data_IF_231553989053
#
_entry.id   IF_231553989053
#
_cell.length_a   1.000
_cell.length_b   1.000
_cell.length_c   1.000
_cell.angle_alpha   90.00
_cell.angle_beta   90.00
_cell.angle_gamma   90.00
#
_symmetry.space_group_name_H-M   'P 1'
#
loop_
_entity.id
_entity.type
_entity.pdbx_description
1 polymer ?
#
# COMPACT_ATOMS: atom_id res chain seq x y z
N UNK A 1 -4.41 56.00 -42.89
CA UNK A 1 -2.93 55.51 -42.75
C UNK A 1 -2.39 54.32 -41.59
N UNK A 2 -1.46 54.17 -42.20
CA UNK A 2 -0.68 52.79 -41.75
C UNK A 2 -1.44 51.09 -41.86
N UNK A 3 -1.18 50.49 -42.84
CA UNK A 3 0.50 49.90 -43.12
C UNK A 3 0.22 49.00 -42.16
N UNK A 4 0.14 47.26 -42.29
CA UNK A 4 0.37 46.72 -42.86
C UNK A 4 2.04 45.97 -42.36
N UNK A 5 1.89 44.46 -42.17
CA UNK A 5 3.10 43.84 -42.06
C UNK A 5 2.50 42.36 -41.72
N UNK A 6 3.28 41.81 -43.06
CA UNK A 6 2.67 40.61 -43.83
C UNK A 6 3.82 39.38 -43.16
N UNK A 7 4.07 38.37 -43.21
CA UNK A 7 4.44 37.29 -43.11
C UNK A 7 5.95 37.01 -43.67
N UNK A 8 6.83 36.63 -42.83
CA UNK A 8 8.47 36.14 -43.72
C UNK A 8 8.86 35.10 -42.87
N UNK A 9 8.63 33.50 -43.10
CA UNK A 9 9.50 32.67 -43.06
C UNK A 9 10.46 32.69 -43.54
N UNK A 10 11.87 33.03 -42.52
CA UNK A 10 13.15 32.71 -42.75
C UNK A 10 13.87 31.39 -43.23
N UNK A 11 13.94 30.53 -44.33
CA UNK A 11 14.97 29.55 -44.82
C UNK A 11 16.07 30.28 -44.95
N UNK A 12 17.43 29.25 -44.24
CA UNK A 12 18.71 29.26 -44.69
C UNK A 12 19.09 28.35 -45.85
N UNK A 13 19.74 29.13 -46.90
CA UNK A 13 20.01 28.80 -48.23
C UNK A 13 21.13 27.74 -47.83
N UNK A 14 21.14 26.24 -48.21
CA UNK A 14 22.51 25.34 -48.65
C UNK A 14 23.03 25.99 -49.60
N UNK A 15 24.48 25.66 -49.15
CA UNK A 15 25.89 26.67 -49.94
C UNK A 15 26.89 25.77 -49.87
N UNK A 16 27.52 25.08 -51.15
CA UNK A 16 28.13 24.05 -51.38
C UNK A 16 29.60 24.50 -51.63
N UNK A 17 30.83 24.73 -50.92
CA UNK A 17 31.65 25.18 -51.47
C UNK A 17 32.94 24.54 -51.36
N UNK A 18 33.28 23.65 -52.25
CA UNK A 18 34.42 23.29 -53.39
C UNK A 18 36.15 23.48 -52.55
N UNK A 19 36.35 22.50 -52.70
CA UNK A 19 37.87 22.47 -51.89
C UNK A 19 38.82 23.17 -53.26
N UNK A 20 39.91 23.78 -52.64
CA UNK A 20 41.16 23.89 -53.57
C UNK A 20 42.25 22.36 -53.48
N UNK A 21 42.71 21.97 -54.30
CA UNK A 21 43.86 21.22 -54.56
C UNK A 21 45.25 21.96 -54.09
N UNK A 22 45.55 21.59 -53.12
CA UNK A 22 47.38 22.15 -53.28
C UNK A 22 47.86 21.00 -52.85
N UNK A 23 48.20 19.79 -53.89
CA UNK A 23 49.41 19.46 -54.23
C UNK A 23 50.88 20.29 -54.40
N UNK A 24 51.67 20.18 -53.98
CA UNK A 24 53.56 19.77 -53.79
C UNK A 24 54.23 19.98 -52.61
N UNK A 25 54.57 18.68 -52.30
CA UNK A 25 56.05 18.66 -52.27
C UNK A 25 56.04 19.26 -50.90
N UNK A 26 57.20 18.73 -49.84
CA UNK A 26 58.17 18.90 -48.93
C UNK A 26 58.22 17.81 -48.04
N UNK A 27 58.65 16.59 -48.19
CA UNK A 27 59.85 16.00 -47.61
C UNK A 27 59.22 15.60 -45.85
N UNK A 28 59.68 14.48 -45.75
CA UNK A 28 59.30 14.06 -44.28
C UNK A 28 60.71 13.99 -44.10
N UNK A 29 61.43 14.63 -42.54
CA UNK A 29 62.41 14.38 -41.75
C UNK A 29 62.04 15.75 -40.67
N UNK A 30 61.28 15.40 -39.60
CA UNK A 30 61.81 16.10 -38.45
C UNK A 30 61.14 15.03 -37.09
N UNK A 31 62.27 14.25 -36.48
CA UNK A 31 61.17 13.62 -35.01
C UNK A 31 61.42 14.50 -34.02
N UNK A 32 60.45 14.22 -33.42
CA UNK A 32 60.34 14.56 -31.61
C UNK A 32 59.83 15.22 -31.15
N UNK A 33 58.24 15.47 -30.76
CA UNK A 33 57.86 15.86 -29.57
C UNK A 33 57.63 15.16 -28.79
N UNK A 34 58.06 15.40 -27.36
CA UNK A 34 57.61 14.98 -26.41
C UNK A 34 56.40 15.00 -25.64
N UNK A 35 55.25 14.55 -25.71
CA UNK A 35 53.98 15.20 -25.01
C UNK A 35 54.50 14.61 -23.51
N UNK A 36 53.99 15.62 -22.42
CA UNK A 36 54.38 15.33 -21.16
C UNK A 36 53.81 14.64 -20.66
N UNK A 37 54.31 13.55 -20.46
CA UNK A 37 53.18 12.10 -19.13
C UNK A 37 53.07 12.75 -18.40
N UNK A 38 51.86 13.35 -17.97
CA UNK A 38 50.86 13.72 -16.60
C UNK A 38 50.64 11.79 -15.91
N UNK A 39 52.07 12.34 -14.88
CA UNK A 39 51.93 11.14 -13.82
C UNK A 39 50.74 11.64 -12.95
N UNK A 40 49.26 10.61 -13.20
CA UNK A 40 48.14 9.76 -12.80
C UNK A 40 49.37 9.48 -10.73
N UNK A 41 48.84 10.13 -10.56
CA UNK A 41 49.33 9.84 -8.93
C UNK A 41 48.52 8.32 -8.69
N UNK A 42 49.48 7.05 -8.43
CA UNK A 42 49.52 5.94 -7.87
C UNK A 42 48.93 6.54 -5.95
N UNK A 43 47.56 6.71 -6.45
CA UNK A 43 46.44 6.21 -5.18
C UNK A 43 46.93 5.35 -4.37
N UNK A 44 47.93 4.88 -3.47
CA UNK A 44 47.92 3.68 -2.76
C UNK A 44 46.96 3.33 -1.70
N UNK A 45 46.57 2.23 -1.68
CA UNK A 45 45.59 1.39 -1.32
C UNK A 45 44.46 1.78 -0.52
N UNK A 46 43.33 1.95 -1.73
CA UNK A 46 42.44 0.97 -1.58
C UNK A 46 42.22 -0.26 -1.57
N UNK A 47 42.21 -1.40 -0.99
CA UNK A 47 42.45 -2.77 -1.29
C UNK A 47 40.93 -2.85 -2.02
N UNK A 48 41.06 -3.70 -3.23
CA UNK A 48 40.50 -4.49 -3.44
C UNK A 48 38.83 -4.11 -4.26
N UNK A 49 38.39 -3.56 -5.28
CA UNK A 49 37.45 -3.75 -5.98
C UNK A 49 37.94 -3.58 -7.77
N UNK A 50 38.68 -4.81 -7.98
CA UNK A 50 38.23 -4.33 -9.96
C UNK A 50 37.13 -3.84 -10.42
N UNK A 51 36.51 -3.06 -11.01
CA UNK A 51 35.64 -2.89 -11.82
C UNK A 51 35.22 -4.04 -12.36
N UNK A 52 34.42 -4.71 -12.29
CA UNK A 52 34.37 -6.49 -12.82
C UNK A 52 34.48 -7.57 -12.72
N UNK A 53 34.97 -7.61 -11.05
CA UNK A 53 34.48 -9.14 -10.22
C UNK A 53 33.13 -9.07 -9.70
N UNK A 54 32.39 -10.38 -10.37
CA UNK A 54 31.07 -10.71 -9.75
C UNK A 54 31.26 -11.12 -8.30
N UNK A 55 31.15 -9.55 -7.65
CA UNK A 55 31.34 -10.26 -6.18
C UNK A 55 29.82 -10.30 -5.72
N UNK A 56 28.85 -11.38 -4.97
CA UNK A 56 27.81 -11.43 -4.75
C UNK A 56 27.95 -10.43 -3.53
N UNK A 57 26.50 -9.71 -4.00
CA UNK A 57 26.15 -7.96 -2.72
C UNK A 57 24.95 -8.99 -2.37
N UNK A 58 24.33 -7.97 -1.16
CA UNK A 58 23.37 -8.37 -0.57
C UNK A 58 22.35 -6.51 -0.10
N UNK A 59 21.08 -6.89 -0.90
CA UNK A 59 20.33 -6.04 -1.02
C UNK A 59 19.35 -6.35 -0.40
N UNK A 60 18.57 -5.32 0.34
CA UNK A 60 17.36 -4.70 0.50
C UNK A 60 16.36 -4.60 -0.37
N UNK A 61 15.25 -4.79 -0.46
CA UNK A 61 14.06 -4.28 -1.32
C UNK A 61 12.71 -4.03 -0.02
N UNK A 62 12.54 -2.40 0.29
CA UNK A 62 11.64 -1.94 1.20
C UNK A 62 10.36 -1.57 0.27
N UNK A 63 9.12 -2.52 -0.25
CA UNK A 63 8.32 -1.85 -0.94
C UNK A 63 7.25 -1.38 0.21
N UNK A 64 6.19 -0.52 -0.71
CA UNK A 64 4.53 -0.33 0.19
C UNK A 64 3.27 -0.82 -1.13
N UNK A 65 2.84 -1.37 -0.96
CA UNK A 65 1.51 -1.80 -1.42
C UNK A 65 0.12 -0.70 -1.32
N UNK A 66 -0.45 -0.48 -2.40
CA UNK A 66 -1.72 -0.24 -1.59
C UNK A 66 -2.69 -1.29 -0.82
N UNK A 67 -3.37 -0.01 0.50
CA UNK A 67 -3.86 -1.44 1.40
C UNK A 67 -4.84 -1.76 0.72
N UNK A 68 -5.65 -1.08 -0.26
CA UNK A 68 -7.31 -1.84 -0.67
C UNK A 68 -6.90 -2.65 -1.55
N UNK A 69 -5.57 -3.55 -1.95
CA UNK A 69 -5.61 -4.85 -2.62
C UNK A 69 -5.78 -6.08 -1.98
N UNK A 70 -6.12 -6.99 -2.70
CA UNK A 70 -6.14 -7.99 -1.44
C UNK A 70 -5.31 -8.74 -1.46
N UNK A 71 -5.36 -9.66 -0.40
CA UNK A 71 -4.09 -10.83 -0.63
C UNK A 71 -3.80 -11.33 -1.21
N UNK A 72 -4.67 -11.87 -2.17
CA UNK A 72 -3.97 -12.38 -3.74
C UNK A 72 -3.72 -11.61 -4.48
N UNK A 73 -3.82 -10.34 -4.90
CA UNK A 73 -3.16 -9.44 -5.51
C UNK A 73 -1.83 -9.20 -5.28
N UNK A 74 -1.25 -8.81 -3.15
CA UNK A 74 0.10 -8.81 -2.76
C UNK A 74 0.69 -10.28 -2.75
N UNK A 75 -0.18 -11.27 -3.44
CA UNK A 75 1.02 -12.26 -3.14
C UNK A 75 1.36 -12.67 -4.67
N UNK A 76 0.09 -12.21 -5.97
CA UNK A 76 0.26 -12.01 -7.04
C UNK A 76 1.73 -11.63 -8.02
N UNK A 77 2.09 -9.93 -6.88
CA UNK A 77 3.28 -9.08 -7.12
C UNK A 77 4.41 -9.84 -6.17
N UNK A 78 4.23 -10.54 -5.26
CA UNK A 78 5.38 -11.36 -4.85
C UNK A 78 5.86 -12.69 -5.49
N UNK A 79 4.78 -13.25 -6.12
CA UNK A 79 5.48 -14.18 -7.27
C UNK A 79 6.10 -13.69 -8.12
N UNK A 80 5.18 -12.77 -9.23
CA UNK A 80 6.41 -11.52 -9.79
C UNK A 80 7.82 -11.74 -9.59
N UNK A 81 8.42 -10.87 -8.38
CA UNK A 81 9.05 -10.72 -7.32
C UNK A 81 10.04 -11.93 -8.05
N UNK A 82 9.69 -12.80 -7.06
CA UNK A 82 10.61 -14.58 -6.86
C UNK A 82 10.58 -14.65 -8.37
N UNK A 83 9.60 -14.86 -9.52
CA UNK A 83 10.13 -15.28 -10.74
C UNK A 83 11.23 -14.51 -11.32
N UNK A 84 11.62 -13.17 -10.84
CA UNK A 84 12.13 -12.34 -11.22
C UNK A 84 14.08 -12.87 -10.83
N UNK A 85 13.83 -12.93 -9.63
CA UNK A 85 14.82 -13.53 -8.52
C UNK A 85 15.59 -14.67 -9.28
N UNK A 86 14.63 -16.19 -9.14
CA UNK A 86 15.26 -17.17 -10.29
C UNK A 86 15.97 -17.12 -10.79
N UNK A 87 16.20 -15.74 -12.11
CA UNK A 87 17.05 -15.74 -13.03
C UNK A 87 18.53 -15.20 -12.84
N UNK A 88 19.11 -15.75 -11.53
CA UNK A 88 20.62 -15.53 -11.04
C UNK A 88 20.75 -14.88 -10.04
N UNK A 89 19.70 -14.56 -9.23
CA UNK A 89 19.77 -14.00 -7.99
C UNK A 89 19.52 -15.20 -6.53
N UNK A 90 19.67 -14.96 -5.30
CA UNK A 90 19.38 -15.52 -4.55
C UNK A 90 18.33 -15.02 -3.59
N UNK A 91 17.01 -15.47 -3.15
CA UNK A 91 16.27 -15.18 -2.31
C UNK A 91 16.63 -15.35 -1.08
N UNK A 92 17.01 -14.29 0.38
CA UNK A 92 16.86 -14.97 1.69
C UNK A 92 15.66 -15.26 2.47
N UNK A 93 14.88 -14.07 2.18
CA UNK A 93 14.00 -13.52 3.35
C UNK A 93 12.89 -12.59 2.79
N UNK A 94 11.92 -13.25 3.14
CA UNK A 94 10.61 -11.67 3.02
C UNK A 94 9.41 -11.48 4.27
N UNK A 95 9.91 -10.71 4.73
CA UNK A 95 9.24 -10.05 6.12
C UNK A 95 7.76 -9.56 5.58
N UNK A 96 6.49 -9.84 5.55
CA UNK A 96 5.71 -9.10 5.72
C UNK A 96 5.16 -8.22 7.05
N UNK A 97 5.43 -7.13 6.56
CA UNK A 97 5.66 -6.20 8.11
C UNK A 97 4.34 -5.36 8.20
N UNK A 98 3.11 -5.99 7.68
CA UNK A 98 1.95 -5.25 7.88
C UNK A 98 1.81 -4.40 7.38
N UNK A 99 0.25 -4.04 7.54
CA UNK A 99 -0.70 -2.58 6.59
C UNK A 99 0.16 -1.35 8.22
N UNK A 100 0.49 -0.65 7.83
CA UNK A 100 1.14 0.74 8.71
C UNK A 100 0.78 1.88 8.18
N UNK A 101 0.67 3.18 9.00
CA UNK A 101 0.20 4.53 9.12
C UNK A 101 0.97 5.48 7.95
N UNK A 102 0.96 5.84 6.82
CA UNK A 102 1.78 6.65 5.96
C UNK A 102 2.33 7.82 6.90
N UNK A 103 3.16 8.71 6.85
CA UNK A 103 3.00 10.04 7.41
C UNK A 103 3.02 10.82 6.82
N UNK A 104 2.47 11.14 5.54
CA UNK A 104 1.50 11.98 4.63
C UNK A 104 1.18 10.66 3.34
N UNK A 105 -0.26 11.52 2.67
CA UNK A 105 -0.87 10.66 1.87
C UNK A 105 0.16 10.49 0.51
N UNK A 106 0.40 9.48 0.01
CA UNK A 106 0.86 8.65 -1.15
C UNK A 106 -0.20 8.57 -2.03
N UNK A 107 -0.55 9.02 -2.96
CA UNK A 107 -1.48 8.24 -4.26
C UNK A 107 -2.66 8.23 -3.83
N UNK A 108 -3.17 9.65 -2.28
CA UNK A 108 -4.40 9.60 -1.92
C UNK A 108 -4.83 8.14 -0.33
N UNK A 109 -3.67 7.51 -0.13
CA UNK A 109 -3.74 6.21 0.58
C UNK A 109 -2.85 7.03 2.12
N UNK A 110 -3.43 6.70 3.17
CA UNK A 110 -2.95 7.17 4.40
C UNK A 110 -2.48 6.18 4.91
N UNK A 111 -2.60 4.87 4.51
CA UNK A 111 -2.30 3.71 5.16
C UNK A 111 -1.19 3.08 4.22
N UNK A 112 -0.39 1.75 4.59
CA UNK A 112 0.73 1.12 3.24
C UNK A 112 0.85 -0.77 3.67
N UNK A 113 0.53 -1.19 2.94
CA UNK A 113 1.55 -2.79 3.00
C UNK A 113 2.63 -2.56 3.17
N UNK A 114 3.32 -2.99 4.09
CA UNK A 114 5.31 -3.05 3.72
C UNK A 114 5.75 -4.37 3.70
N UNK A 115 6.47 -4.55 2.88
CA UNK A 115 7.08 -5.69 2.88
C UNK A 115 8.57 -5.53 2.60
N UNK A 116 9.43 -5.87 2.95
CA UNK A 116 10.77 -6.22 3.46
C UNK A 116 11.24 -7.73 1.98
N UNK A 117 11.72 -7.97 1.10
CA UNK A 117 12.78 -8.41 0.44
C UNK A 117 14.11 -8.35 0.44
N UNK A 118 14.78 -9.50 1.19
CA UNK A 118 16.06 -9.62 1.26
C UNK A 118 16.67 -11.00 0.32
N UNK A 119 17.54 -10.39 -0.65
CA UNK A 119 18.39 -10.89 -1.46
C UNK A 119 19.75 -10.81 -1.98
N UNK A 120 20.62 -11.89 -2.31
CA UNK A 120 21.71 -12.42 -3.00
C UNK A 120 21.86 -11.83 -4.77
N UNK A 121 22.54 -10.89 -4.82
CA UNK A 121 22.62 -10.42 -6.38
C UNK A 121 24.46 -10.20 -7.15
N UNK A 122 24.34 -10.81 -7.78
CA UNK A 122 25.91 -10.13 -8.26
C UNK A 122 25.33 -8.66 -9.05
N UNK A 123 24.83 -8.06 -8.86
CA UNK A 123 23.98 -6.65 -9.71
C UNK A 123 23.05 -6.47 -10.72
N UNK A 124 22.92 -7.27 -11.89
CA UNK A 124 22.65 -7.51 -13.06
C UNK A 124 21.09 -7.26 -12.33
N UNK A 125 19.99 -8.02 -11.71
CA UNK A 125 19.07 -7.86 -11.83
C UNK A 125 17.93 -7.33 -10.50
N UNK A 126 18.59 -5.89 -9.85
CA UNK A 126 18.40 -4.77 -9.51
C UNK A 126 17.47 -4.10 -10.47
N UNK A 127 18.03 -3.80 -11.43
CA UNK A 127 17.35 -3.09 -12.68
C UNK A 127 16.16 -3.36 -13.23
N UNK A 128 16.04 -4.31 -13.23
CA UNK A 128 14.74 -4.85 -13.50
C UNK A 128 13.58 -5.23 -12.68
N UNK A 129 13.88 -5.29 -11.28
CA UNK A 129 12.97 -5.65 -10.21
C UNK A 129 12.89 -4.27 -10.02
N UNK A 130 13.55 -3.10 -10.01
CA UNK A 130 13.10 -2.04 -10.20
C UNK A 130 12.32 -1.27 -11.69
N UNK A 131 12.15 -2.03 -12.51
CA UNK A 131 11.22 -1.52 -13.54
C UNK A 131 10.02 -2.50 -13.57
N UNK A 132 10.03 -3.61 -13.00
CA UNK A 132 9.23 -3.99 -12.67
C UNK A 132 8.12 -3.76 -11.79
N UNK A 133 8.50 -3.08 -10.67
CA UNK A 133 7.66 -2.68 -9.64
C UNK A 133 7.47 -0.80 -10.25
N UNK A 134 8.37 -0.18 -10.89
CA UNK A 134 7.74 1.14 -11.35
C UNK A 134 6.87 0.50 -12.77
N UNK A 135 6.07 -0.49 -12.94
CA UNK A 135 5.36 -0.74 -13.96
C UNK A 135 3.91 -1.65 -13.38
N UNK A 136 4.21 -1.84 -11.90
CA UNK A 136 3.36 -2.48 -11.09
C UNK A 136 2.19 -1.04 -10.34
N UNK A 137 1.31 -0.79 -10.59
CA UNK A 137 0.08 0.60 -9.99
C UNK A 137 0.34 0.32 -8.85
N UNK A 138 0.07 -1.37 -8.05
CA UNK A 138 -0.30 -1.12 -6.96
C UNK A 138 0.63 -0.93 -6.22
N UNK A 139 1.95 -0.62 -6.52
CA UNK A 139 3.32 0.15 -5.46
C UNK A 139 3.10 1.05 -5.28
N UNK A 140 3.38 1.26 -4.26
CA UNK A 140 3.20 3.13 -4.29
C UNK A 140 4.59 3.45 -3.85
N UNK A 141 5.77 2.97 -3.50
CA UNK A 141 7.19 3.16 -3.26
C UNK A 141 8.10 1.88 -2.86
N UNK A 142 9.28 2.19 -3.48
CA UNK A 142 10.34 1.08 -3.16
C UNK A 142 11.21 1.94 -2.92
N UNK A 143 12.34 1.04 -2.08
CA UNK A 143 13.52 1.81 -1.98
C UNK A 143 14.36 0.27 -1.63
N UNK A 144 15.36 0.16 -2.57
CA UNK A 144 16.38 -1.00 -2.93
C UNK A 144 17.67 -0.04 -2.18
N UNK A 145 17.90 -0.56 -1.08
CA UNK A 145 19.25 -0.66 -0.24
C UNK A 145 20.44 -1.72 -0.70
N UNK A 146 21.48 -1.60 -0.41
CA UNK A 146 22.78 -2.34 -1.28
C UNK A 146 22.75 -2.43 0.57
N UNK A 147 23.03 -3.53 1.12
CA UNK A 147 23.70 -3.82 2.72
C UNK A 147 24.83 -4.14 2.97
N UNK A 148 25.44 -5.26 1.57
CA UNK A 148 27.33 -5.57 1.97
C UNK A 148 27.40 -6.06 1.00
N UNK A 149 28.89 -5.49 0.48
CA UNK A 149 29.42 -5.07 -0.48
C UNK A 149 29.63 -6.80 -1.32
N UNK A 150 30.32 -7.46 -0.47
CA UNK A 150 31.11 -8.39 -0.53
C UNK A 150 30.52 -9.90 0.40
N UNK A 151 29.83 -10.58 0.17
CA UNK A 151 29.30 -11.79 0.68
C UNK A 151 30.18 -13.11 0.42
N UNK A 152 30.83 -13.84 0.69
CA UNK A 152 31.61 -14.80 1.09
C UNK A 152 31.33 -15.79 0.72
N UNK A 153 30.00 -16.60 2.11
CA UNK A 153 29.39 -17.12 2.53
C UNK A 153 27.84 -17.18 2.12
N UNK A 154 27.11 -17.28 0.84
CA UNK A 154 26.04 -17.09 0.36
C UNK A 154 25.07 -18.39 1.56
N UNK A 155 25.73 -19.64 1.42
CA UNK A 155 24.99 -20.21 2.19
C UNK A 155 25.02 -20.21 3.66
N UNK A 156 25.74 -19.72 4.24
CA UNK A 156 25.70 -19.18 6.04
C UNK A 156 24.48 -18.09 5.93
N UNK A 157 24.96 -17.04 4.81
CA UNK A 157 23.46 -16.03 4.83
C UNK A 157 22.30 -16.72 4.65
N UNK A 158 22.02 -17.75 3.60
CA UNK A 158 20.61 -17.90 3.86
C UNK A 158 20.25 -19.11 4.88
N UNK A 159 21.30 -20.06 5.48
CA UNK A 159 20.71 -20.58 7.11
C UNK A 159 20.33 -19.54 7.87
N UNK A 160 20.88 -18.38 7.92
CA UNK A 160 20.76 -17.03 8.88
C UNK A 160 19.27 -16.78 8.62
N UNK A 161 19.08 -16.54 7.42
CA UNK A 161 17.77 -16.06 6.90
C UNK A 161 16.52 -17.02 6.80
N UNK A 162 16.68 -18.69 6.82
CA UNK A 162 15.81 -19.44 6.78
C UNK A 162 15.60 -19.44 8.84
N UNK A 163 16.35 -19.50 9.00
CA UNK A 163 16.55 -19.34 10.76
C UNK A 163 15.83 -18.17 11.06
N UNK A 164 15.56 -16.64 10.82
CA UNK A 164 14.99 -15.49 10.57
C UNK A 164 13.45 -15.78 10.20
N UNK A 165 13.70 -16.44 9.14
CA UNK A 165 11.96 -16.75 8.63
C UNK A 165 11.02 -17.94 9.89
N UNK A 166 11.89 -19.31 10.60
CA UNK A 166 11.38 -19.80 10.84
C UNK A 166 10.92 -19.13 12.61
N UNK A 167 11.97 -18.15 12.85
CA UNK A 167 11.73 -17.52 14.32
C UNK A 167 10.39 -16.20 13.99
N UNK A 168 10.78 -15.61 13.10
CA UNK A 168 9.34 -14.79 12.40
C UNK A 168 7.74 -15.55 12.04
N UNK A 169 8.26 -16.72 11.54
CA UNK A 169 6.55 -17.28 11.62
C UNK A 169 6.41 -18.16 13.28
N UNK A 170 7.21 -18.43 13.65
CA UNK A 170 7.08 -18.74 15.39
C UNK A 170 6.56 -17.76 15.86
N UNK A 171 7.04 -16.66 16.28
CA UNK A 171 6.61 -15.31 16.62
C UNK A 171 5.34 -14.54 16.39
N UNK A 172 4.67 -14.99 14.99
CA UNK A 172 3.44 -15.02 14.25
C UNK A 172 2.27 -16.05 14.82
N UNK A 173 2.80 -17.21 14.57
CA UNK A 173 2.13 -18.24 15.27
C UNK A 173 1.47 -18.01 16.63
N UNK A 174 2.77 -17.89 18.18
CA UNK A 174 2.58 -17.14 19.09
C UNK A 174 1.62 -15.93 19.06
N UNK A 175 1.50 -15.20 18.51
CA UNK A 175 1.17 -13.92 18.51
C UNK A 175 -0.66 -14.11 18.03
N UNK A 176 -0.44 -14.57 17.39
CA UNK A 176 -1.52 -15.28 16.61
C UNK A 176 -2.51 -16.03 17.30
N UNK A 177 -2.34 -17.23 18.25
CA UNK A 177 -2.69 -17.74 19.42
C UNK A 177 -3.28 -16.64 20.92
N UNK A 178 -2.28 -15.87 21.19
CA UNK A 178 -2.79 -15.03 21.87
C UNK A 178 -4.12 -14.02 21.77
N UNK A 179 -3.68 -13.67 20.42
CA UNK A 179 -4.67 -12.56 19.90
C UNK A 179 -6.29 -13.27 20.19
N UNK A 180 -6.37 -14.94 19.62
CA UNK A 180 -7.54 -15.58 19.41
C UNK A 180 -7.65 -16.23 20.91
N UNK A 181 -7.04 -16.21 22.12
CA UNK A 181 -7.46 -16.32 23.68
C UNK A 181 -7.71 -15.12 24.41
N UNK A 182 -7.28 -13.65 23.97
CA UNK A 182 -7.87 -12.36 23.95
C UNK A 182 -9.37 -12.11 23.57
N UNK A 183 -9.12 -12.64 22.22
CA UNK A 183 -10.57 -12.46 21.31
C UNK A 183 -11.58 -13.36 22.22
N UNK A 184 -11.41 -14.45 22.57
CA UNK A 184 -12.69 -15.61 23.20
C UNK A 184 -12.62 -15.21 24.81
N UNK A 185 -11.71 -14.54 25.25
CA UNK A 185 -11.90 -13.94 26.49
C UNK A 185 -12.91 -12.81 26.77
N UNK A 186 -12.97 -11.42 26.10
CA UNK A 186 -13.50 -10.77 25.51
C UNK A 186 -14.83 -11.43 24.97
N UNK A 187 -15.22 -11.84 24.02
CA UNK A 187 -16.34 -12.81 24.49
C UNK A 187 -16.96 -12.93 25.03
N UNK A 188 -16.62 -14.09 26.35
CA UNK A 188 -16.93 -14.20 27.10
C UNK A 188 -17.16 -13.83 28.24
N UNK A 189 -16.38 -12.38 28.22
CA UNK A 189 -16.71 -11.51 29.09
C UNK A 189 -18.22 -10.72 28.74
N UNK A 190 -17.99 -10.28 27.37
CA UNK A 190 -19.26 -9.63 27.06
C UNK A 190 -20.46 -10.49 27.41
N UNK A 191 -20.62 -11.71 26.96
CA UNK A 191 -21.45 -12.62 27.64
C UNK A 191 -21.56 -12.77 28.84
N UNK A 192 -20.74 -12.46 29.84
CA UNK A 192 -21.01 -12.46 31.51
C UNK A 192 -21.81 -11.20 31.55
N UNK A 193 -21.66 -10.09 31.01
CA UNK A 193 -21.87 -8.93 31.03
C UNK A 193 -23.06 -9.10 30.81
N UNK A 194 -23.78 -9.53 29.39
CA UNK A 194 -25.09 -9.40 28.92
C UNK A 194 -26.05 -10.46 29.86
N UNK A 195 -25.59 -11.59 30.10
CA UNK A 195 -26.32 -12.57 31.32
C UNK A 195 -26.78 -11.39 32.76
N UNK A 196 -25.23 -10.79 32.95
CA UNK A 196 -25.24 -9.76 34.45
C UNK A 196 -26.63 -8.48 34.14
N UNK A 197 -26.08 -8.03 32.76
CA UNK A 197 -27.47 -7.36 32.59
C UNK A 197 -29.00 -7.82 32.49
N UNK A 198 -28.92 -8.67 32.37
CA UNK A 198 -30.25 -9.51 32.19
C UNK A 198 -31.16 -9.91 33.34
N UNK A 199 -29.96 -10.19 34.15
CA UNK A 199 -30.35 -10.62 35.75
C UNK A 199 -30.61 -9.99 36.26
N UNK A 200 -29.57 -8.59 36.59
CA UNK A 200 -29.99 -7.08 37.11
C UNK A 200 -31.21 -6.34 36.65
N UNK A 201 -31.74 -6.95 34.83
CA UNK A 201 -33.32 -6.25 34.58
C UNK A 201 -34.53 -6.84 35.40
N UNK A 202 -34.31 -8.38 35.35
CA UNK A 202 -35.22 -9.19 35.96
C UNK A 202 -35.27 -8.83 37.54
N UNK A 203 -34.56 -8.70 38.22
CA UNK A 203 -34.62 -8.73 39.82
C UNK A 203 -34.82 -6.96 39.83
N UNK A 204 -35.05 -6.30 38.78
CA UNK A 204 -35.27 -4.73 39.17
C UNK A 204 -36.75 -4.95 38.68
N UNK A 205 -37.23 -5.54 37.51
CA UNK A 205 -38.72 -6.07 37.30
C UNK A 205 -39.19 -6.13 38.53
N UNK A 206 -38.80 -7.45 39.09
CA UNK A 206 -39.44 -8.19 40.01
C UNK A 206 -39.26 -7.26 41.71
N UNK A 207 -38.64 -6.35 41.67
CA UNK A 207 -38.85 -5.22 42.71
C UNK A 207 -39.69 -4.12 42.18
N UNK A 208 -39.96 -4.15 41.49
CA UNK A 208 -40.89 -3.03 40.92
C UNK A 208 -42.51 -3.70 41.27
N UNK A 209 -42.77 -5.01 41.05
CA UNK A 209 -43.95 -5.07 41.65
C UNK A 209 -43.94 -5.93 42.63
N UNK A 210 -42.68 -6.13 43.80
CA UNK A 210 -43.12 -6.03 45.19
C UNK A 210 -43.26 -4.71 45.61
N UNK A 211 -43.06 -3.59 44.87
CA UNK A 211 -43.59 -2.67 45.80
C UNK A 211 -45.44 -2.06 45.40
N UNK A 212 -45.53 -2.77 44.68
CA UNK A 212 -47.23 -2.46 43.93
C UNK A 212 -48.18 -3.40 44.59
N UNK A 213 -47.56 -4.48 45.26
CA UNK A 213 -48.91 -4.76 46.72
C UNK A 213 -48.78 -3.88 48.60
N UNK A 214 -48.25 -2.69 48.48
CA UNK A 214 -47.80 -2.00 49.45
C UNK A 214 -49.45 -1.00 49.53
N UNK A 215 -49.43 -0.75 48.33
CA UNK A 215 -50.55 0.17 48.78
C UNK A 215 -52.16 0.11 48.86
N UNK A 216 -52.56 -1.11 49.39
CA UNK A 216 -53.85 -1.72 49.52
C UNK A 216 -54.20 -0.95 51.28
N UNK A 217 -53.75 0.25 51.73
CA UNK A 217 -54.07 0.68 53.12
C UNK A 217 -54.31 2.02 53.39
N UNK A 218 -54.96 2.98 52.48
CA UNK A 218 -55.48 4.21 53.00
C UNK A 218 -56.83 4.83 51.98
N UNK A 219 -57.64 3.91 51.20
CA UNK A 219 -58.49 5.44 51.07
C UNK A 219 -59.12 6.07 52.39
N UNK A 220 -59.28 7.30 52.69
CA UNK A 220 -60.52 7.72 52.82
C UNK A 220 -60.20 9.64 53.26
N UNK A 221 -60.97 10.74 52.35
CA UNK A 221 -61.10 11.93 52.57
C UNK A 221 -60.39 12.89 51.97
N UNK A 222 -60.53 13.34 51.31
CA UNK A 222 -61.12 15.06 51.27
C UNK A 222 -61.63 15.34 49.39
N UNK A 223 -62.79 15.86 50.08
CA UNK A 223 -63.66 16.81 48.75
C UNK A 223 -63.46 17.96 48.89
N UNK A 224 -63.15 18.77 47.33
CA UNK A 224 -63.71 19.89 47.32
C UNK A 224 -62.85 20.81 46.18
N UNK A 225 -64.23 20.94 45.29
CA UNK A 225 -63.99 21.78 43.68
C UNK A 225 -64.59 23.44 44.46
N UNK A 226 -63.98 24.62 43.48
CA UNK A 226 -64.56 24.45 42.36
C UNK A 226 -64.23 25.17 41.35
N UNK A 227 -64.32 24.78 39.54
CA UNK A 227 -64.88 25.68 38.52
C UNK A 227 -64.09 26.70 37.82
N UNK A 228 -63.82 26.75 36.56
CA UNK A 228 -64.65 27.11 35.01
C UNK A 228 -63.73 27.80 35.44
N UNK A 229 -63.61 28.58 33.82
CA UNK A 229 -64.23 28.60 32.48
C UNK A 229 -63.72 29.39 31.57
N UNK A 230 -62.88 29.02 29.87
CA UNK A 230 -63.48 30.05 28.76
C UNK A 230 -62.63 29.21 27.89
N UNK A 231 -63.49 29.38 26.67
CA UNK A 231 -63.43 28.70 25.22
C UNK A 231 -62.31 29.37 24.33
N UNK A 232 -62.40 28.53 23.37
CA UNK A 232 -62.04 28.85 21.90
C UNK A 232 -60.62 28.74 20.93
N UNK A 233 -60.19 27.79 20.51
CA UNK A 233 -60.16 27.47 19.13
C UNK A 233 -60.14 28.30 17.72
N UNK A 234 -59.15 27.83 16.96
CA UNK A 234 -59.18 28.04 15.60
C UNK A 234 -57.80 27.46 14.92
N UNK A 235 -57.77 26.60 14.39
CA UNK A 235 -57.39 25.87 13.29
C UNK A 235 -56.01 25.80 12.46
N UNK A 236 -55.19 24.43 12.66
CA UNK A 236 -55.24 23.56 11.09
C UNK A 236 -53.41 23.96 10.74
N UNK A 237 -52.86 23.08 10.10
CA UNK A 237 -52.59 21.79 9.18
C UNK A 237 -51.38 20.72 9.62
N UNK A 238 -52.00 19.52 8.95
CA UNK A 238 -51.53 18.15 9.17
C UNK A 238 -50.38 18.45 8.08
N UNK A 239 -49.37 17.04 8.02
CA UNK A 239 -49.14 16.38 7.17
C UNK A 239 -47.96 15.09 7.57
N UNK A 240 -48.88 14.07 7.46
CA UNK A 240 -48.04 12.31 7.76
C UNK A 240 -47.33 11.98 6.41
N UNK A 241 -45.99 11.01 7.01
CA UNK A 241 -45.41 10.31 5.64
C UNK A 241 -46.47 8.79 6.23
N UNK A 242 -46.91 8.33 4.71
CA UNK A 242 -47.35 6.76 4.49
C UNK A 242 -46.47 6.58 3.53
N UNK A 243 -46.37 4.70 4.04
CA UNK A 243 -45.41 4.04 3.27
C UNK A 243 -46.28 3.36 1.97
N UNK A 244 -45.89 2.76 1.32
CA UNK A 244 -46.15 1.50 -0.20
C UNK A 244 -45.25 1.32 -0.93
N UNK A 245 -44.48 0.04 -0.47
CA UNK A 245 -45.23 -1.01 -1.12
C UNK A 245 -44.98 -1.66 -2.47
N UNK A 246 -44.51 -2.11 -3.17
CA UNK A 246 -44.55 -2.20 -4.20
C UNK A 246 -43.94 -4.04 -5.10
N UNK A 247 -45.01 -4.61 -5.01
CA UNK A 247 -45.10 -6.21 -5.20
C UNK A 247 -45.27 -6.63 -6.87
N UNK A 248 -44.29 -7.37 -7.38
CA UNK A 248 -44.92 -8.86 -8.23
C UNK A 248 -45.17 -8.26 -9.47
N UNK A 249 -44.50 -9.26 -10.28
CA UNK A 249 -44.53 -10.45 -11.62
C UNK A 249 -45.35 -10.16 -12.81
N UNK A 250 -44.58 -10.56 -13.54
CA UNK A 250 -45.03 -11.31 -14.95
C UNK A 250 -44.22 -10.78 -15.97
N UNK A 251 -43.17 -11.75 -16.72
CA UNK A 251 -43.21 -12.73 -17.63
C UNK A 251 -44.04 -11.94 -18.98
N UNK A 252 -42.98 -12.19 -19.97
CA UNK A 252 -43.12 -12.78 -21.47
C UNK A 252 -41.91 -12.50 -22.42
N UNK A 253 -40.83 -13.39 -22.75
CA UNK A 253 -40.91 -14.17 -23.46
C UNK A 253 -40.74 -13.84 -25.10
N UNK A 254 -39.38 -14.35 -25.45
CA UNK A 254 -39.39 -14.70 -26.99
C UNK A 254 -38.70 -13.88 -27.79
N UNK A 255 -37.66 -14.37 -28.41
CA UNK A 255 -36.57 -13.63 -29.74
C UNK A 255 -35.29 -13.50 -29.81
N UNK A 256 -34.61 -14.60 -30.40
CA UNK A 256 -34.71 -15.04 -31.50
C UNK A 256 -33.26 -15.50 -32.46
N UNK A 257 -32.85 -16.64 -32.76
CA UNK A 257 -31.33 -16.79 -33.58
C UNK A 257 -30.58 -15.88 -34.50
N UNK A 258 -29.74 -15.78 -34.72
CA UNK A 258 -28.73 -16.22 -35.64
C UNK A 258 -28.12 -14.78 -36.17
N UNK A 259 -26.74 -15.25 -36.74
CA UNK A 259 -25.52 -14.71 -37.58
C UNK A 259 -24.79 -13.61 -36.63
N UNK A 260 -23.49 -14.12 -37.00
CA UNK A 260 -22.96 -14.61 -38.26
C UNK A 260 -21.18 -14.85 -38.09
#
# INVERSE_FOLDING_TARGET
MALGLQLGYHSPPSGVSRTPIIESDLSPSDPSIPIRGGQIGKGSDAEGVRPGGESMREYELNFIIQPEISEEGSAAILARLDAELESGSERLCCDDLGKRKLAYEIQKFQKGHYYLLSFLDAGPVVPHLERLLRLEESVLRFLTVKVSDNVVDVEARKAEAAEREAELKRRAVERAEREAEEARAREEAEEEQRQAAAQRSAEAAEQAEAESDGEEAAEASAESAPAETSEGSTTSETEAPAATENTEASADASIEEDKS
#
